data_IF_003017401304
#
_entry.id   IF_003017401304
#
_cell.length_a   1.000
_cell.length_b   1.000
_cell.length_c   1.000
_cell.angle_alpha   90.00
_cell.angle_beta   90.00
_cell.angle_gamma   90.00
#
_symmetry.space_group_name_H-M   'P 1'
#
loop_
_entity.id
_entity.type
_entity.pdbx_description
1 polymer ?
#
# COMPACT_ATOMS: atom_id res chain seq x y z
N UNK A 1 35.22 -51.57 -11.08
CA UNK A 1 33.92 -51.60 -10.59
C UNK A 1 33.23 -50.58 -10.12
N UNK A 2 33.55 -49.19 -10.39
CA UNK A 2 33.26 -47.61 -9.91
C UNK A 2 32.10 -47.70 -9.70
N UNK A 3 31.77 -47.60 -8.92
CA UNK A 3 29.60 -46.81 -8.79
C UNK A 3 29.82 -45.31 -8.62
N UNK A 4 29.17 -44.77 -9.56
CA UNK A 4 29.04 -43.52 -9.62
C UNK A 4 27.43 -43.28 -8.79
N UNK A 5 28.11 -42.45 -7.94
CA UNK A 5 26.91 -41.75 -7.18
C UNK A 5 25.23 -40.39 -7.37
N UNK A 6 24.78 -40.67 -7.96
CA UNK A 6 23.83 -39.24 -8.28
C UNK A 6 23.20 -38.47 -7.01
N UNK A 7 24.21 -37.34 -7.01
CA UNK A 7 23.32 -36.30 -6.03
C UNK A 7 22.16 -35.17 -6.81
N UNK A 8 20.90 -36.20 -6.57
CA UNK A 8 19.77 -35.59 -6.51
C UNK A 8 19.84 -34.12 -5.88
N UNK A 9 19.87 -32.77 -6.72
CA UNK A 9 19.64 -31.85 -5.55
C UNK A 9 18.55 -31.49 -6.02
N UNK A 10 17.32 -31.75 -5.01
CA UNK A 10 15.85 -31.27 -5.00
C UNK A 10 16.23 -29.53 -4.81
N UNK A 11 15.81 -28.92 -5.49
CA UNK A 11 15.43 -27.53 -5.63
C UNK A 11 14.18 -27.35 -4.12
N UNK A 12 14.71 -27.10 -3.46
CA UNK A 12 13.11 -26.28 -2.65
C UNK A 12 12.97 -25.04 -3.25
N UNK A 13 11.39 -25.19 -3.75
CA UNK A 13 10.87 -24.14 -3.75
C UNK A 13 10.47 -23.34 -2.57
N UNK A 14 11.06 -22.11 -2.31
CA UNK A 14 11.21 -21.32 -1.04
C UNK A 14 10.51 -20.14 -1.49
N UNK A 15 9.01 -20.47 -1.27
CA UNK A 15 8.09 -19.06 -1.86
C UNK A 15 8.10 -18.28 -0.36
N UNK A 16 8.05 -17.11 -1.19
CA UNK A 16 8.54 -15.63 0.05
C UNK A 16 6.44 -15.75 0.18
N UNK A 17 6.63 -15.83 1.40
CA UNK A 17 5.76 -15.31 2.86
C UNK A 17 5.86 -14.09 3.44
N UNK A 18 6.21 -12.86 2.59
CA UNK A 18 6.34 -11.60 3.55
C UNK A 18 5.71 -10.72 2.40
N UNK A 19 3.67 -10.20 2.92
CA UNK A 19 3.48 -8.96 3.38
C UNK A 19 2.30 -9.32 3.69
N UNK A 20 2.44 -8.29 4.98
CA UNK A 20 0.93 -7.99 5.79
C UNK A 20 0.18 -9.25 5.78
N UNK A 21 0.27 -10.57 6.45
CA UNK A 21 -0.63 -11.14 6.80
C UNK A 21 -0.48 -12.58 7.02
N UNK A 22 0.13 -12.58 8.18
CA UNK A 22 0.36 -14.00 9.19
C UNK A 22 -0.66 -14.32 10.51
N UNK A 23 -2.05 -14.14 10.14
CA UNK A 23 -2.83 -15.10 11.26
C UNK A 23 -3.22 -16.49 11.08
N UNK A 24 -2.41 -17.34 10.86
CA UNK A 24 -2.42 -19.12 11.37
C UNK A 24 -2.56 -19.07 12.37
N UNK A 25 -3.52 -19.85 12.59
CA UNK A 25 -3.72 -20.74 14.14
C UNK A 25 -2.28 -21.72 14.11
N UNK A 26 -1.70 -21.61 15.21
CA UNK A 26 -0.76 -22.56 15.96
C UNK A 26 -0.11 -23.42 15.85
N UNK A 27 0.35 -23.52 14.71
CA UNK A 27 1.14 -25.03 14.19
C UNK A 27 2.03 -24.83 13.37
N UNK A 28 2.19 -23.21 12.55
CA UNK A 28 3.12 -23.01 11.51
C UNK A 28 4.58 -22.57 11.98
N UNK A 29 5.73 -22.50 11.88
CA UNK A 29 6.87 -21.80 12.14
C UNK A 29 6.75 -20.24 12.60
N UNK A 30 6.73 -19.72 13.91
CA UNK A 30 6.94 -18.54 14.20
C UNK A 30 8.38 -17.93 13.34
N UNK A 31 8.01 -16.93 12.63
CA UNK A 31 8.57 -15.91 12.06
C UNK A 31 9.01 -14.99 12.89
N UNK A 32 10.36 -14.78 13.34
CA UNK A 32 10.31 -13.61 14.14
C UNK A 32 9.85 -12.25 13.64
N UNK A 33 8.72 -11.75 13.88
CA UNK A 33 8.25 -10.30 13.42
C UNK A 33 9.40 -9.44 14.19
N UNK A 34 9.25 -7.83 14.12
CA UNK A 34 10.01 -6.91 14.18
C UNK A 34 9.12 -6.59 15.33
N UNK A 35 9.59 -7.13 16.68
CA UNK A 35 9.28 -6.62 17.99
C UNK A 35 9.78 -5.20 17.95
N UNK A 36 8.41 -4.60 18.81
CA UNK A 36 8.67 -2.87 19.23
C UNK A 36 9.69 -3.04 20.68
N UNK A 37 11.03 -2.19 20.45
CA UNK A 37 11.49 -2.62 21.60
C UNK A 37 11.14 -2.27 22.99
N UNK A 38 11.01 -3.01 23.80
CA UNK A 38 10.64 -2.89 25.58
C UNK A 38 10.87 -1.39 25.97
N UNK A 39 11.98 -0.40 25.76
CA UNK A 39 12.24 0.49 25.97
C UNK A 39 12.81 1.66 25.06
N UNK A 40 11.47 1.19 24.04
CA UNK A 40 10.93 2.30 22.96
C UNK A 40 12.35 2.56 21.59
N UNK A 41 11.62 3.15 20.14
CA UNK A 41 12.44 3.10 19.59
C UNK A 41 14.29 3.83 19.84
N UNK A 42 15.00 3.33 19.08
CA UNK A 42 16.09 4.32 19.20
C UNK A 42 16.79 5.02 18.08
N UNK A 43 17.94 5.82 17.73
CA UNK A 43 17.76 6.46 16.80
C UNK A 43 19.68 6.62 16.33
N UNK A 44 19.44 6.85 15.09
CA UNK A 44 21.23 7.31 14.88
C UNK A 44 21.76 8.68 15.10
N UNK A 45 20.80 9.62 14.94
CA UNK A 45 20.88 10.92 15.86
C UNK A 45 20.19 10.77 17.30
N UNK A 46 21.31 11.38 18.21
CA UNK A 46 20.92 11.01 19.61
C UNK A 46 19.78 12.32 19.97
N UNK A 47 19.99 13.42 19.16
CA UNK A 47 18.88 14.73 19.63
C UNK A 47 17.33 14.25 18.77
N UNK A 48 17.17 12.81 18.27
CA UNK A 48 15.88 12.62 18.02
C UNK A 48 15.44 12.07 19.45
N UNK A 49 14.14 11.95 19.48
CA UNK A 49 13.19 11.10 20.18
C UNK A 49 11.74 10.91 19.91
N UNK A 50 11.32 9.92 20.49
CA UNK A 50 10.21 9.53 19.60
C UNK A 50 9.21 9.22 21.48
N UNK A 51 8.05 10.00 21.20
CA UNK A 51 6.94 9.92 22.64
C UNK A 51 5.71 9.11 22.09
N UNK A 52 5.67 7.68 22.71
CA UNK A 52 4.29 7.53 22.62
C UNK A 52 2.96 8.25 23.20
N UNK A 53 1.82 8.80 22.05
CA UNK A 53 1.15 9.14 21.77
C UNK A 53 -0.53 8.47 22.59
N UNK A 54 -0.35 7.68 21.71
CA UNK A 54 -1.23 5.93 22.02
C UNK A 54 -0.46 4.95 21.61
N UNK A 55 -1.38 3.77 22.51
CA UNK A 55 -1.04 2.55 22.44
C UNK A 55 -2.42 1.56 22.72
N UNK A 56 -2.29 0.16 22.21
CA UNK A 56 -3.45 -0.28 22.45
C UNK A 56 -4.28 -0.43 21.60
N UNK A 57 -4.41 0.07 19.92
CA UNK A 57 -5.23 0.37 19.14
C UNK A 57 -4.87 -1.30 18.64
N UNK A 58 -6.34 -1.74 17.45
CA UNK A 58 -6.62 -2.82 17.07
C UNK A 58 -6.16 -3.45 15.79
N UNK A 59 -4.57 -3.78 15.08
CA UNK A 59 -3.76 -4.02 14.42
C UNK A 59 -4.67 -2.65 13.18
N UNK A 60 -3.78 -1.15 13.57
CA UNK A 60 -4.27 -0.18 12.72
C UNK A 60 -3.22 -0.50 11.56
N UNK A 61 -3.71 0.14 10.48
CA UNK A 61 -3.27 0.61 9.23
C UNK A 61 -2.63 1.49 8.57
N UNK A 62 -4.09 2.36 9.04
CA UNK A 62 -3.80 3.75 7.93
C UNK A 62 -3.85 4.60 8.87
N UNK A 63 -3.82 5.95 8.72
CA UNK A 63 -3.71 7.41 9.94
C UNK A 63 -4.48 8.29 8.97
N UNK A 64 -4.83 9.39 9.50
CA UNK A 64 -4.69 10.72 8.70
C UNK A 64 -5.28 11.89 9.50
N UNK A 65 -4.34 12.96 9.61
CA UNK A 65 -4.55 14.07 10.90
C UNK A 65 -5.56 15.16 10.57
N UNK A 66 -6.34 15.21 11.06
CA UNK A 66 -7.32 16.86 11.14
C UNK A 66 -6.35 17.68 11.56
N UNK A 67 -5.89 17.78 12.76
CA UNK A 67 -5.59 18.40 13.45
C UNK A 67 -4.23 18.37 14.02
N UNK A 68 -3.26 18.95 15.13
CA UNK A 68 -2.11 18.12 15.85
C UNK A 68 -3.18 17.56 16.96
N UNK A 69 -2.41 16.24 17.11
CA UNK A 69 -3.29 15.37 18.44
C UNK A 69 -4.52 14.70 17.82
N UNK A 70 -5.30 15.52 16.65
CA UNK A 70 -6.53 15.27 16.42
C UNK A 70 -6.56 14.23 15.01
N UNK A 71 -6.47 12.74 15.59
CA UNK A 71 -6.31 11.80 14.51
C UNK A 71 -7.13 11.06 14.26
N UNK A 72 -7.30 10.68 12.75
CA UNK A 72 -8.41 9.28 12.64
C UNK A 72 -7.00 8.20 11.87
N UNK A 73 -8.00 7.28 12.53
CA UNK A 73 -7.22 5.78 12.41
C UNK A 73 -7.97 4.79 12.35
N UNK A 74 -7.42 4.22 10.98
CA UNK A 74 -8.22 2.46 10.75
C UNK A 74 -7.95 1.04 11.46
N UNK A 75 -8.60 0.12 12.02
CA UNK A 75 -8.15 -0.22 12.54
C UNK A 75 -8.82 -1.91 11.56
N UNK A 76 -7.74 -2.73 11.00
CA UNK A 76 -8.14 -3.09 10.03
C UNK A 76 -8.89 -4.35 9.98
N UNK A 77 -8.99 -5.46 10.93
CA UNK A 77 -10.13 -6.25 10.91
C UNK A 77 -11.80 -6.21 11.69
N UNK A 78 -11.68 -4.72 12.72
CA UNK A 78 -12.30 -4.46 13.29
C UNK A 78 -13.63 -3.81 12.06
N UNK A 79 -12.81 -3.44 11.27
CA UNK A 79 -14.08 -2.65 10.28
C UNK A 79 -13.78 -1.11 10.83
N UNK A 80 -13.26 -0.66 11.26
CA UNK A 80 -13.82 0.59 11.76
C UNK A 80 -13.01 1.93 11.72
N UNK A 81 -13.37 3.26 11.90
CA UNK A 81 -12.46 4.60 12.13
C UNK A 81 -12.54 4.91 13.10
N UNK A 82 -12.05 4.98 14.19
CA UNK A 82 -11.71 5.66 15.40
C UNK A 82 -11.37 7.05 15.71
N UNK A 83 -11.30 8.07 15.99
CA UNK A 83 -10.68 9.29 16.37
C UNK A 83 -9.90 9.78 17.77
N UNK A 84 -8.76 9.59 17.68
CA UNK A 84 -8.07 10.16 19.06
C UNK A 84 -8.02 11.93 18.96
N UNK A 85 -8.32 12.31 20.21
CA UNK A 85 -7.84 13.55 20.34
C UNK A 85 -7.05 13.75 21.62
N UNK A 86 -6.08 14.39 21.46
CA UNK A 86 -5.46 14.62 22.45
C UNK A 86 -4.63 13.24 23.53
N UNK A 87 -4.09 12.52 22.52
CA UNK A 87 -3.76 10.66 23.09
C UNK A 87 -4.68 10.45 23.76
N UNK A 88 -6.11 10.56 23.05
CA UNK A 88 -7.56 9.31 23.71
C UNK A 88 -8.20 9.16 23.36
N UNK A 89 -8.66 7.45 22.45
CA UNK A 89 -9.30 7.46 21.68
C UNK A 89 -11.02 7.37 22.44
N UNK A 90 -11.72 7.88 21.26
CA UNK A 90 -13.15 7.95 21.55
C UNK A 90 -13.65 7.25 21.77
N UNK A 91 -14.52 7.02 22.73
CA UNK A 91 -15.67 5.68 22.87
C UNK A 91 -15.97 5.21 21.72
N UNK A 92 -17.06 5.95 21.02
CA UNK A 92 -17.73 5.28 19.85
C UNK A 92 -16.58 5.71 18.58
N UNK A 93 -16.64 4.62 17.55
CA UNK A 93 -16.20 5.05 16.34
C UNK A 93 -16.74 5.86 15.43
N UNK A 94 -16.20 6.58 14.38
CA UNK A 94 -16.65 7.43 13.17
C UNK A 94 -17.75 6.31 12.46
N UNK A 95 -16.96 5.14 12.40
CA UNK A 95 -17.41 4.35 11.32
C UNK A 95 -17.25 2.84 11.77
N UNK A 96 -18.60 2.04 11.04
CA UNK A 96 -18.42 0.58 11.39
C UNK A 96 -18.76 0.11 9.97
N UNK A 97 -17.98 -0.84 9.24
CA UNK A 97 -18.41 -1.48 8.27
C UNK A 97 -17.62 -3.05 8.24
N UNK A 98 -18.66 -3.19 7.40
CA UNK A 98 -18.38 -4.69 6.98
C UNK A 98 -17.10 -5.21 6.41
N UNK A 99 -16.19 -5.75 6.57
CA UNK A 99 -14.85 -6.36 5.72
C UNK A 99 -14.42 -7.41 6.24
N UNK A 100 -13.50 -7.92 5.16
CA UNK A 100 -12.61 -9.33 4.94
C UNK A 100 -11.52 -9.07 5.93
N UNK A 101 -11.08 -10.05 6.61
CA UNK A 101 -10.36 -9.92 7.48
C UNK A 101 -9.02 -11.40 7.30
N UNK A 102 -9.20 -11.88 6.12
CA UNK A 102 -7.82 -12.74 5.44
C UNK A 102 -6.70 -11.91 4.93
N UNK A 103 -5.10 -12.27 5.11
CA UNK A 103 -4.07 -11.55 5.05
C UNK A 103 -4.33 -10.36 4.74
N UNK A 104 -4.06 -9.75 4.16
CA UNK A 104 -4.01 -8.19 3.36
C UNK A 104 -5.73 -7.69 3.53
N UNK A 105 -6.90 -8.46 3.23
CA UNK A 105 -8.39 -7.98 3.86
C UNK A 105 -8.26 -6.94 4.62
N UNK A 106 -9.22 -5.83 4.56
CA UNK A 106 -9.60 -4.87 6.16
C UNK A 106 -10.15 -3.37 5.36
N UNK A 107 -9.79 -2.72 6.63
CA UNK A 107 -9.86 -1.41 6.75
C UNK A 107 -8.42 -0.66 6.07
N UNK A 108 -7.61 -0.66 4.92
CA UNK A 108 -6.64 -0.35 4.07
C UNK A 108 -6.09 0.57 3.91
N UNK A 109 -6.63 1.98 3.71
CA UNK A 109 -6.43 3.22 3.19
C UNK A 109 -7.16 4.58 3.68
N UNK A 110 -6.91 5.60 4.07
CA UNK A 110 -7.58 6.82 4.85
C UNK A 110 -6.86 7.99 3.90
N UNK A 111 -7.60 8.86 3.36
CA UNK A 111 -7.02 10.34 3.06
C UNK A 111 -8.47 11.20 3.17
N UNK A 112 -7.99 12.71 3.96
CA UNK A 112 -9.00 13.86 4.35
C UNK A 112 -8.95 15.00 3.43
N UNK A 113 -9.50 15.72 2.79
CA UNK A 113 -9.95 16.95 1.82
C UNK A 113 -10.52 18.00 2.67
N UNK A 114 -10.19 18.94 2.65
CA UNK A 114 -10.85 20.08 3.15
C UNK A 114 -10.96 21.23 2.53
N UNK A 115 -10.70 20.75 1.04
CA UNK A 115 -10.77 22.10 0.35
C UNK A 115 -11.83 22.80 -0.36
N UNK A 116 -13.14 22.19 0.16
CA UNK A 116 -14.07 23.11 -0.16
C UNK A 116 -14.63 23.10 1.32
N UNK A 117 -15.01 24.61 1.23
CA UNK A 117 -15.20 24.99 3.02
C UNK A 117 -16.11 24.88 3.11
N UNK A 118 -15.97 25.01 4.86
CA UNK A 118 -17.10 23.88 5.54
C UNK A 118 -17.42 22.43 5.71
N UNK A 119 -16.80 21.92 4.77
CA UNK A 119 -16.82 20.72 4.70
C UNK A 119 -15.54 19.58 4.52
N UNK A 120 -15.05 18.42 5.63
CA UNK A 120 -14.55 17.45 6.00
C UNK A 120 -14.60 16.22 4.48
N UNK A 121 -14.17 15.76 3.63
CA UNK A 121 -14.29 14.68 3.30
C UNK A 121 -13.74 13.83 3.35
N UNK A 122 -13.52 12.17 3.85
CA UNK A 122 -12.56 11.31 4.27
C UNK A 122 -13.03 9.77 3.35
N UNK A 123 -11.53 9.52 2.52
CA UNK A 123 -11.41 8.39 1.28
C UNK A 123 -11.43 7.41 2.38
N UNK A 124 -11.85 6.62 2.19
CA UNK A 124 -12.02 5.31 2.78
C UNK A 124 -11.63 3.88 1.85
N UNK A 125 -10.54 3.59 1.48
CA UNK A 125 -10.29 2.18 0.66
C UNK A 125 -10.74 0.79 1.55
N UNK A 126 -11.25 -0.02 1.21
CA UNK A 126 -11.19 -1.12 2.09
C UNK A 126 -11.63 -2.48 1.40
N UNK A 127 -11.66 -3.46 1.76
CA UNK A 127 -11.90 -4.69 1.20
C UNK A 127 -13.67 -5.11 1.70
N UNK A 128 -14.63 -4.44 1.19
CA UNK A 128 -16.11 -4.90 1.78
C UNK A 128 -16.49 -6.09 1.81
N UNK A 129 -16.72 -6.86 3.04
CA UNK A 129 -17.71 -8.11 2.96
C UNK A 129 -19.23 -7.48 3.01
N UNK A 130 -19.45 -8.79 2.44
CA UNK A 130 -21.47 -9.13 3.19
C UNK A 130 -21.42 -9.07 4.21
N UNK A 131 -22.90 -8.68 5.20
CA UNK A 131 -23.04 -8.47 6.42
C UNK A 131 -22.98 -10.13 6.42
N UNK A 132 -22.25 -11.11 7.45
CA UNK A 132 -22.69 -12.24 7.90
C UNK A 132 -23.83 -12.64 8.43
N UNK A 133 -24.50 -13.59 7.18
CA UNK A 133 -25.84 -13.41 7.94
C UNK A 133 -26.15 -14.05 9.33
N UNK A 134 -26.51 -13.22 10.04
CA UNK A 134 -26.80 -13.47 12.09
C UNK A 134 -28.13 -14.73 11.61
N UNK A 135 -27.71 -15.64 10.98
CA UNK A 135 -28.92 -16.98 10.62
C UNK A 135 -28.36 -17.81 11.81
N UNK A 136 -27.89 -17.29 12.99
CA UNK A 136 -28.12 -18.79 13.86
C UNK A 136 -29.28 -18.61 14.22
N UNK A 137 -29.93 -19.33 13.56
CA UNK A 137 -31.07 -20.34 14.28
C UNK A 137 -30.99 -20.66 15.46
N UNK A 138 -31.29 -20.03 16.43
CA UNK A 138 -31.55 -20.49 17.76
C UNK A 138 -32.59 -21.80 18.06
N UNK A 139 -31.76 -22.82 17.72
CA UNK A 139 -32.78 -24.36 17.32
C UNK A 139 -31.58 -25.14 18.97
N UNK A 140 -32.65 -25.01 19.81
CA UNK A 140 -31.66 -25.73 20.94
C UNK A 140 -30.92 -26.63 20.69
N UNK A 141 -29.71 -27.35 20.69
CA UNK A 141 -28.82 -28.07 20.32
C UNK A 141 -27.32 -28.34 20.65
N UNK A 142 -27.41 -29.08 22.50
CA UNK A 142 -25.99 -28.97 22.86
C UNK A 142 -25.10 -29.82 22.11
N UNK A 143 -24.25 -28.90 21.57
CA UNK A 143 -23.08 -30.43 21.65
C UNK A 143 -21.92 -29.35 21.41
N UNK A 144 -21.06 -29.61 22.00
CA UNK A 144 -19.48 -29.55 22.05
C UNK A 144 -18.46 -28.65 21.05
N UNK A 145 -18.01 -27.55 22.19
CA UNK A 145 -16.80 -26.73 21.61
C UNK A 145 -15.98 -27.21 20.18
N UNK A 146 -16.71 -26.51 18.95
CA UNK A 146 -15.89 -26.07 17.68
C UNK A 146 -15.86 -24.24 17.51
N UNK A 147 -15.12 -23.61 17.08
CA UNK A 147 -14.94 -22.48 17.09
C UNK A 147 -15.31 -22.61 15.57
N UNK A 148 -16.77 -21.95 15.49
CA UNK A 148 -17.71 -21.62 14.53
C UNK A 148 -16.69 -20.50 13.86
N UNK A 149 -15.52 -19.98 13.03
CA UNK A 149 -15.37 -19.36 11.91
C UNK A 149 -15.76 -19.65 10.60
N UNK A 150 -16.06 -19.05 9.89
CA UNK A 150 -16.23 -19.49 8.72
C UNK A 150 -15.13 -20.20 8.13
N UNK A 151 -14.96 -21.33 6.93
CA UNK A 151 -14.23 -21.59 5.99
C UNK A 151 -13.55 -20.25 5.44
N UNK A 152 -12.26 -20.61 4.79
CA UNK A 152 -11.78 -20.05 4.26
C UNK A 152 -12.20 -19.63 2.88
N UNK A 153 -13.16 -20.89 2.31
CA UNK A 153 -14.28 -20.75 0.98
C UNK A 153 -15.25 -20.07 1.32
N UNK A 154 -15.95 -19.99 2.66
CA UNK A 154 -16.83 -19.29 2.71
C UNK A 154 -16.61 -17.55 2.45
N UNK A 155 -15.74 -17.38 3.42
CA UNK A 155 -15.22 -15.88 3.65
C UNK A 155 -14.86 -15.27 2.36
N UNK A 156 -13.90 -15.98 0.93
CA UNK A 156 -13.93 -15.33 -0.12
C UNK A 156 -14.95 -15.10 -0.71
N UNK A 157 -16.39 -16.26 -0.11
CA UNK A 157 -17.42 -16.15 -1.08
C UNK A 157 -17.74 -14.53 -0.55
N UNK A 158 -17.97 -14.23 0.19
CA UNK A 158 -18.53 -12.94 0.83
C UNK A 158 -18.02 -11.51 0.45
N UNK A 159 -16.73 -11.52 0.41
CA UNK A 159 -15.91 -10.65 -0.40
C UNK A 159 -16.77 -9.63 -1.43
N UNK A 160 -16.86 -8.36 -1.21
CA UNK A 160 -17.92 -8.08 -2.45
C UNK A 160 -17.10 -6.83 -3.75
N UNK A 161 -15.57 -6.70 -2.78
CA UNK A 161 -14.21 -5.78 -3.57
C UNK A 161 -13.59 -4.94 -2.79
N UNK A 162 -12.89 -4.99 -3.31
CA UNK A 162 -12.06 -3.74 -2.99
C UNK A 162 -12.60 -2.45 -3.56
N UNK A 163 -13.12 -1.13 -2.58
CA UNK A 163 -13.56 -0.13 -2.58
C UNK A 163 -13.41 1.02 -2.13
N UNK A 164 -13.08 2.05 -2.70
CA UNK A 164 -13.31 3.25 -2.92
C UNK A 164 -14.11 4.19 -2.53
N UNK A 165 -14.79 4.67 -1.15
CA UNK A 165 -15.50 5.65 -0.89
C UNK A 165 -14.95 6.84 -0.68
N UNK A 166 -16.15 8.01 -0.81
CA UNK A 166 -15.69 9.25 0.05
C UNK A 166 -17.01 9.11 0.73
N UNK A 167 -16.45 9.46 2.13
CA UNK A 167 -17.62 9.88 3.29
C UNK A 167 -17.38 11.60 3.63
N UNK A 168 -18.44 12.17 4.33
CA UNK A 168 -18.44 13.50 5.04
C UNK A 168 -18.38 13.12 6.57
N UNK A 169 -17.58 14.10 7.13
CA UNK A 169 -17.11 14.13 8.72
C UNK A 169 -17.97 15.21 9.12
N UNK A 170 -19.21 14.97 9.77
CA UNK A 170 -20.05 15.53 10.74
C UNK A 170 -20.45 15.13 12.28
N UNK A 171 -19.74 15.94 13.10
CA UNK A 171 -20.14 15.75 14.46
C UNK A 171 -20.05 14.15 15.01
N UNK A 172 -18.25 14.01 14.50
CA UNK A 172 -18.13 12.75 14.74
C UNK A 172 -18.64 11.46 13.96
N UNK A 173 -18.91 11.73 13.33
CA UNK A 173 -20.00 10.41 12.39
C UNK A 173 -19.20 10.35 10.94
N UNK A 174 -18.60 9.56 10.37
CA UNK A 174 -19.05 9.68 8.48
C UNK A 174 -20.13 8.86 8.10
N UNK A 175 -20.77 10.23 7.54
CA UNK A 175 -21.55 9.81 6.93
C UNK A 175 -22.04 10.25 4.98
N UNK A 176 -23.32 9.88 4.68
CA UNK A 176 -23.46 10.00 2.93
C UNK A 176 -22.22 9.12 2.14
N UNK A 177 -22.03 8.21 2.62
CA UNK A 177 -21.01 7.07 1.68
C UNK A 177 -21.58 7.01 -0.13
N UNK A 178 -20.36 7.41 -0.91
CA UNK A 178 -20.27 7.67 -2.03
C UNK A 178 -18.91 6.72 -2.43
N UNK A 179 -19.72 5.53 -3.57
CA UNK A 179 -18.74 4.90 -3.74
C UNK A 179 -17.77 5.67 -5.66
N UNK A 180 -16.79 5.73 -5.16
CA UNK A 180 -16.22 5.93 -6.29
C UNK A 180 -15.14 5.20 -6.99
N UNK A 181 -14.61 3.78 -6.59
CA UNK A 181 -14.47 2.26 -7.74
C UNK A 181 -14.56 1.44 -7.06
N UNK A 182 -15.48 0.78 -7.77
CA UNK A 182 -15.47 -0.97 -7.32
C UNK A 182 -14.76 -1.86 -8.28
N UNK A 183 -13.64 -2.54 -7.37
CA UNK A 183 -12.34 -2.92 -7.85
C UNK A 183 -12.07 -4.49 -6.94
N UNK A 184 -11.40 -5.41 -7.86
CA UNK A 184 -11.40 -6.65 -7.84
C UNK A 184 -10.63 -7.11 -6.37
N UNK A 185 -11.64 -7.81 -5.28
CA UNK A 185 -11.28 -7.91 -4.17
C UNK A 185 -10.76 -9.25 -4.10
N UNK A 186 -10.41 -10.13 -4.74
CA UNK A 186 -10.55 -11.34 -4.29
C UNK A 186 -9.65 -11.85 -5.86
N UNK A 187 -8.24 -12.48 -5.39
CA UNK A 187 -7.71 -13.93 -6.67
C UNK A 187 -9.10 -14.08 -7.78
N UNK A 188 -8.55 -14.06 -9.46
CA UNK A 188 -9.19 -15.13 -10.35
C UNK A 188 -8.96 -16.28 -10.14
N UNK A 189 -7.99 -16.92 -9.13
CA UNK A 189 -7.37 -18.12 -9.26
C UNK A 189 -8.31 -18.80 -8.13
N UNK A 190 -9.06 -19.44 -8.21
CA UNK A 190 -10.02 -20.05 -7.25
C UNK A 190 -8.85 -21.72 -6.65
N UNK A 191 -7.95 -21.37 -6.61
CA UNK A 191 -6.72 -22.55 -6.08
C UNK A 191 -6.01 -22.25 -4.52
N UNK A 192 -5.32 -23.03 -3.85
CA UNK A 192 -4.82 -23.27 -2.32
C UNK A 192 -3.20 -22.57 -3.54
N UNK A 193 -3.00 -21.93 -3.98
CA UNK A 193 -1.75 -21.34 -4.33
C UNK A 193 -1.64 -20.13 -4.68
N UNK A 194 -2.81 -19.53 -4.98
CA UNK A 194 -3.26 -17.86 -4.95
C UNK A 194 -4.12 -17.68 -3.99
N UNK A 195 -2.74 -16.94 -2.82
CA UNK A 195 -3.85 -16.27 -1.67
C UNK A 195 -4.22 -15.00 -2.22
N UNK A 196 -5.27 -14.67 -1.54
CA UNK A 196 -5.78 -13.31 -1.95
C UNK A 196 -5.19 -12.29 -0.73
N UNK A 197 -3.84 -11.59 -1.26
CA UNK A 197 -3.26 -10.24 -1.11
C UNK A 197 -3.28 -9.75 -1.96
N UNK A 198 -1.77 -8.60 -1.75
CA UNK A 198 -1.34 -7.63 -2.68
C UNK A 198 -2.60 -6.78 -2.81
N UNK A 199 -3.50 -6.57 -1.74
CA UNK A 199 -4.20 -5.48 -1.92
C UNK A 199 -4.34 -4.11 -2.05
N UNK A 200 -2.85 -3.42 -1.74
CA UNK A 200 -2.61 -2.18 -2.02
C UNK A 200 -3.36 -1.46 -0.84
N UNK A 201 -4.13 -0.27 -1.40
CA UNK A 201 -4.73 0.61 -0.70
C UNK A 201 -4.09 1.70 0.12
N UNK A 202 -3.01 2.21 -0.32
CA UNK A 202 -2.94 3.32 0.02
C UNK A 202 -3.56 4.55 -0.78
N UNK A 203 -4.08 5.37 -0.02
CA UNK A 203 -5.05 6.35 -0.60
C UNK A 203 -4.16 8.14 -0.27
N UNK A 204 -4.30 9.12 -0.94
CA UNK A 204 -3.58 10.55 -1.29
C UNK A 204 -4.15 11.03 -1.93
N UNK A 205 -4.61 12.78 -1.32
CA UNK A 205 -4.64 14.00 -2.05
C UNK A 205 -3.62 14.48 -2.32
N UNK A 206 -3.93 14.53 -3.57
CA UNK A 206 -2.30 15.56 -4.14
C UNK A 206 -3.06 17.07 -3.76
N UNK A 207 -1.59 17.41 -3.03
CA UNK A 207 -1.65 18.60 -2.88
C UNK A 207 -2.28 20.13 -4.00
N UNK A 208 -1.42 19.99 -5.07
CA UNK A 208 -1.66 20.51 -5.96
C UNK A 208 -2.82 20.70 -6.89
N UNK A 209 -3.17 19.34 -7.70
CA UNK A 209 -4.10 19.59 -8.21
C UNK A 209 -5.89 18.99 -7.60
N UNK A 210 -5.74 18.51 -6.32
CA UNK A 210 -6.79 17.59 -5.58
C UNK A 210 -7.11 16.71 -6.03
N UNK A 211 -6.87 15.76 -6.64
CA UNK A 211 -7.32 14.63 -7.16
C UNK A 211 -6.87 13.50 -6.16
N UNK A 212 -7.46 12.18 -6.31
CA UNK A 212 -7.61 11.33 -5.26
C UNK A 212 -6.59 10.18 -6.04
N UNK A 213 -5.31 9.58 -5.35
CA UNK A 213 -4.96 8.54 -6.01
C UNK A 213 -4.60 7.66 -5.27
N UNK A 214 -4.92 5.92 -5.57
CA UNK A 214 -5.11 5.17 -4.43
C UNK A 214 -4.03 3.80 -5.24
N UNK A 215 -3.58 3.08 -4.51
CA UNK A 215 -2.45 1.93 -4.75
C UNK A 215 -3.37 0.77 -4.61
N UNK A 216 -3.57 -0.26 -5.85
CA UNK A 216 -4.13 -1.51 -6.17
C UNK A 216 -2.72 -2.31 -6.11
N UNK A 217 -2.55 -3.38 -5.46
CA UNK A 217 -1.91 -4.43 -6.37
C UNK A 217 -2.32 -5.43 -7.26
N UNK A 218 -1.40 -6.64 -7.41
CA UNK A 218 -1.84 -7.69 -8.74
C UNK A 218 -2.89 -8.77 -7.98
N UNK A 219 -4.08 -8.51 -6.97
CA UNK A 219 -4.49 -9.31 -5.90
C UNK A 219 -4.28 -10.86 -5.97
N UNK A 220 -3.07 -10.97 -5.47
CA UNK A 220 -2.91 -12.32 -4.72
C UNK A 220 -2.05 -12.94 -5.83
N UNK A 221 -1.43 -12.26 -6.85
CA UNK A 221 -0.52 -12.55 -7.82
C UNK A 221 -0.72 -12.84 -9.33
N UNK A 222 -1.93 -12.02 -9.56
CA UNK A 222 -2.46 -12.28 -11.09
C UNK A 222 -1.67 -12.07 -11.74
N UNK A 223 -0.86 -13.07 -12.38
CA UNK A 223 0.47 -12.39 -13.34
C UNK A 223 0.16 -12.21 -14.71
N UNK A 224 -1.26 -12.26 -15.46
CA UNK A 224 -1.89 -12.01 -16.33
C UNK A 224 -1.98 -10.01 -16.22
N UNK A 225 -2.09 -9.72 -14.72
CA UNK A 225 -2.95 -9.09 -14.44
C UNK A 225 -2.16 -7.67 -14.51
N UNK A 226 -0.71 -7.75 -14.21
CA UNK A 226 0.28 -6.66 -14.32
C UNK A 226 -0.03 -5.48 -15.17
N UNK A 227 -1.21 -5.67 -15.88
CA UNK A 227 -1.11 -4.68 -17.11
C UNK A 227 -0.81 -4.73 -17.85
N UNK A 228 0.66 -4.82 -17.91
CA UNK A 228 2.45 -4.39 -18.64
C UNK A 228 2.26 -5.75 -19.95
N UNK A 229 1.23 -7.52 -19.89
CA UNK A 229 1.47 -8.19 -20.42
C UNK A 229 0.81 -7.78 -21.90
N UNK A 230 1.55 -8.38 -23.20
CA UNK A 230 0.83 -7.71 -24.67
C UNK A 230 -0.34 -8.47 -24.45
N UNK A 231 -0.64 -9.81 -23.60
CA UNK A 231 -1.75 -10.84 -24.19
C UNK A 231 -2.71 -11.01 -23.07
N UNK A 232 -2.52 -10.13 -22.42
CA UNK A 232 -3.04 -10.24 -20.65
C UNK A 232 -4.33 -10.02 -20.38
N UNK A 233 -5.11 -9.63 -19.78
CA UNK A 233 -5.96 -9.78 -19.35
C UNK A 233 -6.65 -8.09 -19.18
N UNK A 234 -7.21 -7.22 -19.67
CA UNK A 234 -8.08 -5.79 -19.80
C UNK A 234 -7.99 -5.51 -18.53
N UNK A 235 -7.69 -4.10 -18.23
CA UNK A 235 -7.45 -3.33 -17.18
C UNK A 235 -8.61 -3.46 -16.17
N UNK A 236 -8.54 -4.19 -15.02
CA UNK A 236 -9.57 -4.54 -14.15
C UNK A 236 -9.36 -3.62 -13.26
N UNK A 237 -8.76 -2.50 -13.16
CA UNK A 237 -8.10 -1.73 -11.58
C UNK A 237 -6.96 -2.19 -10.37
N UNK A 238 -6.89 -3.51 -10.76
CA UNK A 238 -5.45 -4.14 -10.23
C UNK A 238 -4.31 -3.59 -10.58
N UNK A 239 -2.57 -3.69 -9.84
CA UNK A 239 -1.63 -3.40 -10.46
C UNK A 239 -1.36 -2.09 -10.93
N UNK A 240 -1.44 -1.37 -10.13
CA UNK A 240 -1.32 0.23 -10.62
C UNK A 240 -2.16 1.01 -9.69
N UNK A 241 -1.82 2.60 -9.77
CA UNK A 241 -2.07 4.00 -9.08
C UNK A 241 -3.12 4.39 -9.89
N UNK A 242 -4.23 4.23 -9.68
CA UNK A 242 -5.36 5.04 -10.11
C UNK A 242 -5.33 6.46 -9.17
N UNK A 243 -5.87 7.26 -10.40
CA UNK A 243 -6.28 8.89 -10.11
C UNK A 243 -7.88 8.86 -10.82
N UNK A 244 -8.31 9.53 -9.95
CA UNK A 244 -9.92 10.42 -9.91
C UNK A 244 -9.61 11.68 -9.17
N UNK A 245 -10.84 12.12 -9.86
CA UNK A 245 -11.72 13.27 -9.10
C UNK A 245 -12.05 12.70 -7.39
N UNK A 246 -12.30 14.24 -6.40
CA UNK A 246 -12.95 13.95 -5.55
C UNK A 246 -14.61 13.34 -5.34
N UNK A 247 -14.77 13.16 -6.61
CA UNK A 247 -16.49 12.74 -7.03
C UNK A 247 -16.47 11.80 -7.47
N UNK A 248 -15.14 11.02 -7.86
CA UNK A 248 -15.03 10.11 -8.87
C UNK A 248 -15.57 10.32 -10.01
N UNK A 249 -14.77 11.72 -10.53
CA UNK A 249 -14.66 11.96 -11.77
C UNK A 249 -13.39 11.52 -12.96
N UNK A 250 -13.48 11.38 -13.64
CA UNK A 250 -12.38 10.93 -14.57
C UNK A 250 -11.64 12.18 -15.14
N UNK A 251 -10.33 12.41 -14.80
CA UNK A 251 -9.05 13.33 -14.93
C UNK A 251 -8.43 13.36 -16.10
N UNK A 252 -8.85 14.24 -17.27
CA UNK A 252 -8.87 13.90 -18.60
C UNK A 252 -7.40 13.81 -18.68
N UNK A 253 -6.56 14.04 -17.96
CA UNK A 253 -4.92 14.03 -18.22
C UNK A 253 -4.61 12.96 -17.85
N UNK A 254 -4.97 11.62 -17.77
CA UNK A 254 -4.81 10.84 -17.01
C UNK A 254 -4.14 9.89 -18.84
N UNK A 255 -2.34 9.16 -18.32
CA UNK A 255 -2.01 8.92 -19.59
C UNK A 255 -2.66 7.95 -20.44
N UNK A 256 -3.70 7.12 -20.20
CA UNK A 256 -4.73 6.19 -20.95
C UNK A 256 -6.38 6.62 -21.44
N UNK A 257 -6.37 8.12 -21.36
CA UNK A 257 -7.84 8.51 -21.71
C UNK A 257 -7.60 8.23 -22.97
N UNK A 258 -8.94 7.58 -23.67
CA UNK A 258 -9.06 7.65 -24.77
C UNK A 258 -9.91 8.49 -25.40
N UNK A 259 -10.09 9.26 -26.10
CA UNK A 259 -10.99 10.18 -26.76
C UNK A 259 -11.92 9.63 -27.55
N UNK A 260 -13.33 9.91 -27.91
CA UNK A 260 -14.85 8.91 -28.50
C UNK A 260 -14.20 8.38 -29.70
N UNK A 261 -14.54 7.48 -29.80
CA UNK A 261 -13.79 6.50 -31.20
C UNK A 261 -12.48 6.00 -31.24
N UNK A 262 -11.70 6.40 -30.46
CA UNK A 262 -10.54 5.48 -30.28
C UNK A 262 -10.28 4.02 -29.40
N UNK A 263 -9.85 3.23 -30.29
CA UNK A 263 -9.32 1.86 -29.41
C UNK A 263 -7.58 2.26 -28.87
N UNK A 264 -7.55 1.76 -27.67
CA UNK A 264 -6.11 1.29 -27.07
C UNK A 264 -6.04 -0.21 -27.97
N UNK A 265 -4.84 -0.43 -28.61
CA UNK A 265 -4.30 -1.59 -29.15
C UNK A 265 -3.47 -2.36 -27.97
N UNK A 266 -4.01 -3.66 -27.89
CA UNK A 266 -3.27 -4.22 -27.09
C UNK A 266 -4.59 -4.00 -26.02
N UNK A 267 -5.32 -3.50 -25.51
CA UNK A 267 -6.61 -4.32 -24.69
C UNK A 267 -7.33 -5.11 -25.18
N UNK A 268 -7.67 -6.38 -24.71
CA UNK A 268 -8.14 -7.07 -25.34
C UNK A 268 -9.46 -7.54 -25.19
N UNK A 269 -10.71 -7.19 -26.02
CA UNK A 269 -11.68 -6.94 -25.87
C UNK A 269 -12.31 -8.45 -25.98
N UNK A 270 -12.30 -9.10 -24.84
CA UNK A 270 -12.70 -10.67 -25.05
C UNK A 270 -14.08 -10.94 -25.40
N UNK A 271 -14.73 -10.98 -26.43
CA UNK A 271 -15.59 -11.76 -27.07
C UNK A 271 -16.97 -10.55 -27.07
N UNK A 272 -17.42 -9.91 -27.92
CA UNK A 272 -18.00 -9.72 -28.50
C UNK A 272 -19.74 -9.90 -27.54
N UNK A 273 -20.32 -8.89 -26.92
CA UNK A 273 -21.47 -8.07 -26.71
C UNK A 273 -21.01 -6.26 -26.97
N UNK A 274 -21.93 -5.69 -27.85
CA UNK A 274 -22.20 -4.67 -28.05
C UNK A 274 -23.11 -4.18 -26.29
N UNK A 275 -22.72 -4.28 -25.10
CA UNK A 275 -23.10 -3.87 -24.31
C UNK A 275 -22.93 -2.03 -24.11
N UNK A 276 -24.32 -1.39 -24.19
CA UNK A 276 -24.57 0.10 -23.77
C UNK A 276 -23.50 0.63 -23.25
N UNK A 277 -22.48 1.39 -23.87
CA UNK A 277 -21.60 2.42 -23.03
C UNK A 277 -22.13 3.43 -22.11
N UNK A 278 -23.14 3.62 -22.18
CA UNK A 278 -24.60 4.53 -21.32
C UNK A 278 -24.38 3.83 -20.36
N UNK A 279 -24.53 2.50 -19.66
CA UNK A 279 -24.74 2.17 -18.49
C UNK A 279 -24.30 1.41 -17.61
N UNK A 280 -22.66 1.43 -17.99
CA UNK A 280 -21.60 0.36 -17.26
C UNK A 280 -20.31 1.87 -16.96
N UNK A 281 -20.66 2.42 -15.92
CA UNK A 281 -19.53 3.46 -15.55
C UNK A 281 -18.43 2.84 -14.83
N UNK A 282 -18.23 1.62 -15.12
CA UNK A 282 -17.24 0.85 -14.44
C UNK A 282 -16.66 -0.15 -15.64
N UNK A 283 -17.44 -0.44 -16.95
CA UNK A 283 -16.67 -1.23 -18.03
C UNK A 283 -15.07 -1.23 -18.03
N UNK A 284 -14.56 -2.46 -18.55
CA UNK A 284 -12.73 -2.17 -18.74
C UNK A 284 -12.26 -0.99 -19.11
N UNK A 285 -12.68 -0.19 -19.84
CA UNK A 285 -12.51 1.10 -20.67
C UNK A 285 -12.62 2.13 -19.83
N UNK A 286 -13.48 2.53 -18.86
CA UNK A 286 -13.55 3.06 -18.15
C UNK A 286 -12.64 3.42 -16.89
N UNK A 287 -12.38 2.04 -16.22
CA UNK A 287 -10.82 1.12 -15.54
C UNK A 287 -9.64 1.75 -16.14
N UNK A 288 -9.63 1.47 -17.74
CA UNK A 288 -8.32 1.91 -18.31
C UNK A 288 -7.97 3.58 -18.12
N UNK A 289 -9.10 4.52 -18.42
CA UNK A 289 -8.42 5.27 -17.96
C UNK A 289 -8.74 6.37 -16.71
N UNK A 290 -8.78 5.35 -15.74
CA UNK A 290 -8.24 6.04 -14.31
C UNK A 290 -7.08 5.71 -14.09
N UNK A 291 -5.98 4.83 -14.66
CA UNK A 291 -4.64 4.55 -14.62
C UNK A 291 -3.82 6.02 -14.47
N UNK A 292 -3.01 6.10 -13.23
CA UNK A 292 -2.10 7.43 -13.25
C UNK A 292 -0.60 6.43 -13.76
N UNK A 293 -0.61 4.97 -13.26
CA UNK A 293 0.82 3.48 -13.39
C UNK A 293 0.20 2.45 -13.25
N UNK A 294 0.87 1.69 -14.00
CA UNK A 294 0.49 0.34 -13.80
C UNK A 294 1.92 -0.33 -14.16
N UNK A 295 1.51 -1.92 -13.75
CA UNK A 295 2.74 -2.79 -14.13
C UNK A 295 2.87 -2.93 -12.36
N UNK A 296 2.64 -2.43 -11.13
CA UNK A 296 2.75 -2.74 -9.67
C UNK A 296 2.42 -3.89 -9.32
N UNK A 297 3.30 -4.66 -8.42
CA UNK A 297 2.89 -5.83 -7.78
C UNK A 297 2.15 -5.61 -6.51
N UNK A 298 2.69 -4.64 -5.60
CA UNK A 298 2.08 -4.01 -4.07
C UNK A 298 3.06 -3.01 -3.61
N UNK A 299 2.38 -1.85 -3.63
CA UNK A 299 2.44 -0.90 -3.37
C UNK A 299 1.63 0.03 -1.87
N UNK A 300 2.72 -0.04 -0.84
CA UNK A 300 2.43 0.14 0.74
C UNK A 300 2.10 1.79 0.92
N UNK A 301 3.52 1.91 0.50
CA UNK A 301 4.57 3.28 0.71
C UNK A 301 4.20 4.58 -0.44
N UNK A 302 3.17 5.52 -0.12
CA UNK A 302 2.99 6.32 -1.33
C UNK A 302 3.00 7.82 -0.48
N UNK A 303 4.06 8.80 -1.68
CA UNK A 303 3.71 10.34 -1.08
C UNK A 303 4.14 11.18 -2.44
N UNK A 304 3.69 12.07 -2.05
CA UNK A 304 4.53 13.46 -2.96
C UNK A 304 5.56 14.30 -2.47
N UNK A 305 6.33 14.43 -3.36
CA UNK A 305 7.85 15.49 -2.93
C UNK A 305 7.05 16.49 -2.74
N UNK A 306 7.15 17.42 -1.35
CA UNK A 306 6.38 18.54 -0.98
C UNK A 306 7.07 19.81 -2.34
N UNK A 307 8.61 19.50 -2.58
CA UNK A 307 9.21 20.56 -3.46
C UNK A 307 8.80 20.32 -4.86
N UNK A 308 8.84 19.31 -5.95
CA UNK A 308 8.60 19.12 -7.02
C UNK A 308 7.28 18.61 -7.81
N UNK A 309 6.48 18.25 -6.32
CA UNK A 309 5.24 17.64 -6.53
C UNK A 309 5.14 15.96 -7.24
N UNK A 310 6.38 15.54 -7.55
CA UNK A 310 6.48 13.95 -7.99
C UNK A 310 6.07 13.06 -6.81
N UNK A 311 5.38 12.09 -7.55
CA UNK A 311 4.83 10.74 -6.39
C UNK A 311 6.02 10.24 -6.46
N UNK A 312 6.40 9.71 -5.06
CA UNK A 312 7.25 8.42 -4.97
C UNK A 312 6.63 7.29 -4.76
N UNK A 313 6.78 5.94 -4.70
CA UNK A 313 6.35 5.10 -3.50
C UNK A 313 7.40 4.12 -3.56
N UNK A 314 6.96 2.63 -2.96
CA UNK A 314 8.10 1.68 -2.34
C UNK A 314 6.83 0.60 -2.86
N UNK A 315 7.97 -0.33 -3.60
CA UNK A 315 7.05 -1.64 -3.94
C UNK A 315 7.54 -2.80 -3.36
N UNK A 316 6.70 -3.63 -2.85
CA UNK A 316 7.33 -5.16 -2.36
C UNK A 316 7.97 -6.16 -3.26
N UNK A 317 8.75 -6.64 -3.77
CA UNK A 317 8.99 -7.75 -4.40
C UNK A 317 8.76 -8.81 -3.79
N UNK A 318 8.48 -10.17 -4.56
CA UNK A 318 7.91 -11.38 -4.16
C UNK A 318 9.25 -12.05 -2.74
N UNK A 319 10.29 -12.39 -3.26
CA UNK A 319 11.42 -12.98 -2.59
C UNK A 319 12.84 -12.15 -2.77
N UNK A 320 12.70 -11.05 -3.33
CA UNK A 320 13.95 -10.15 -3.49
C UNK A 320 13.58 -8.96 -4.33
N UNK A 321 14.14 -8.10 -4.05
CA UNK A 321 14.37 -6.56 -4.67
C UNK A 321 12.77 -5.85 -4.50
N UNK A 322 13.11 -4.92 -2.96
CA UNK A 322 12.24 -4.41 -2.76
C UNK A 322 12.32 -3.40 -3.39
N UNK A 323 11.60 -1.91 -3.41
CA UNK A 323 11.38 -0.91 -4.56
C UNK A 323 11.16 0.59 -4.04
N UNK A 324 11.76 1.36 -4.61
CA UNK A 324 11.97 2.65 -4.28
C UNK A 324 11.83 3.06 -5.48
N UNK A 325 10.68 4.08 -6.16
CA UNK A 325 10.41 4.33 -7.07
C UNK A 325 9.94 5.95 -7.56
N UNK A 326 10.61 6.91 -8.67
CA UNK A 326 9.57 8.01 -9.29
C UNK A 326 8.36 7.59 -9.86
N UNK A 327 7.30 7.79 -9.62
CA UNK A 327 6.01 7.13 -10.07
C UNK A 327 5.68 8.70 -11.18
N UNK A 328 6.34 8.49 -12.03
CA UNK A 328 5.63 9.85 -13.27
C UNK A 328 4.69 8.95 -13.78
N UNK A 329 3.88 10.44 -15.26
CA UNK A 329 2.50 10.01 -15.43
C UNK A 329 2.61 8.62 -16.24
N UNK A 330 1.82 7.29 -16.49
CA UNK A 330 2.39 6.72 -17.18
C UNK A 330 3.06 5.60 -16.84
N UNK A 331 4.03 5.89 -15.71
CA UNK A 331 5.02 4.46 -15.12
C UNK A 331 4.49 3.27 -15.40
N UNK A 332 5.79 2.38 -15.86
CA UNK A 332 4.93 0.96 -15.48
C UNK A 332 6.12 0.79 -14.68
N UNK A 333 6.07 -0.45 -13.87
CA UNK A 333 7.16 -0.74 -13.02
C UNK A 333 7.48 -1.91 -13.36
N UNK A 334 6.74 -2.62 -14.16
CA UNK A 334 7.71 -3.94 -14.93
C UNK A 334 7.32 -5.21 -14.59
N UNK A 335 6.72 -4.93 -13.31
CA UNK A 335 5.91 -6.71 -12.67
C UNK A 335 5.47 -7.32 -13.52
N UNK A 336 5.29 -8.53 -14.17
CA UNK A 336 6.23 -9.32 -13.40
C UNK A 336 7.46 -9.34 -14.24
N UNK A 337 7.98 -8.89 -15.37
CA UNK A 337 9.04 -9.25 -16.19
C UNK A 337 10.46 -8.88 -15.32
N UNK A 338 10.46 -7.37 -14.78
CA UNK A 338 11.08 -7.02 -14.53
C UNK A 338 10.79 -7.11 -12.44
N UNK A 339 12.15 -7.13 -11.64
CA UNK A 339 12.11 -7.06 -10.44
C UNK A 339 13.16 -6.10 -10.37
N UNK A 340 13.52 -5.21 -9.26
CA UNK A 340 14.67 -3.98 -9.19
C UNK A 340 14.91 -3.96 -10.61
N UNK A 341 16.18 -4.03 -10.72
CA UNK A 341 16.83 -2.98 -12.11
C UNK A 341 16.52 -4.55 -12.94
N UNK A 342 16.53 -3.69 -14.48
CA UNK A 342 16.44 -4.00 -15.43
C UNK A 342 17.86 -5.01 -16.02
N UNK A 343 17.56 -5.79 -16.52
CA UNK A 343 19.25 -6.41 -16.69
C UNK A 343 19.36 -5.68 -17.95
N UNK A 344 20.80 -5.33 -18.26
CA UNK A 344 21.32 -4.50 -19.01
C UNK A 344 20.98 -4.90 -20.66
N UNK A 345 20.23 -5.80 -21.13
CA UNK A 345 19.52 -6.73 -22.48
C UNK A 345 18.10 -6.84 -22.58
N UNK A 346 17.81 -6.08 -21.92
CA UNK A 346 16.24 -5.86 -21.00
C UNK A 346 15.56 -5.34 -22.11
N UNK A 347 14.48 -5.46 -23.50
CA UNK A 347 14.24 -4.55 -23.80
C UNK A 347 12.38 -4.44 -23.72
N UNK A 348 12.60 -3.33 -23.50
CA UNK A 348 11.38 -2.72 -23.03
C UNK A 348 10.39 -2.81 -23.67
N UNK A 349 10.48 -2.46 -25.25
CA UNK A 349 9.65 -2.00 -26.22
C UNK A 349 8.52 -3.68 -26.49
N UNK A 350 10.01 -4.35 -26.62
CA UNK A 350 9.84 -5.86 -26.72
C UNK A 350 8.87 -6.59 -25.84
N UNK A 351 9.10 -6.53 -24.45
CA UNK A 351 9.03 -7.29 -23.37
C UNK A 351 7.58 -7.11 -23.19
N UNK A 352 7.41 -5.28 -22.97
CA UNK A 352 6.66 -5.21 -22.01
C UNK A 352 5.36 -4.19 -22.80
N UNK A 353 3.71 -4.20 -22.39
CA UNK A 353 3.08 -3.56 -23.10
C UNK A 353 2.84 -2.23 -22.39
N UNK A 354 3.53 -1.12 -23.87
CA UNK A 354 3.99 0.66 -23.68
C UNK A 354 2.41 1.18 -23.99
N UNK A 355 1.46 0.73 -24.61
CA UNK A 355 0.35 1.09 -24.88
C UNK A 355 0.76 2.53 -26.17
N UNK A 356 1.39 1.95 -27.22
CA UNK A 356 1.64 3.18 -28.11
C UNK A 356 2.83 3.92 -27.46
N UNK A 357 3.04 3.88 -26.40
CA UNK A 357 4.21 5.01 -25.84
C UNK A 357 3.80 5.62 -24.65
N UNK A 358 2.51 5.88 -24.66
CA UNK A 358 1.69 6.37 -22.87
C UNK A 358 2.15 5.70 -21.82
N UNK A 359 2.82 4.21 -21.91
CA UNK A 359 3.12 3.57 -20.58
C UNK A 359 4.42 3.54 -20.62
N UNK A 360 5.35 3.72 -19.96
CA UNK A 360 6.91 4.10 -20.05
C UNK A 360 7.61 3.78 -18.89
N UNK A 361 8.04 2.19 -19.10
CA UNK A 361 9.42 1.63 -18.13
C UNK A 361 9.96 2.62 -17.55
N UNK A 362 10.51 2.63 -16.03
CA UNK A 362 11.59 2.88 -15.70
C UNK A 362 12.63 2.50 -14.50
N UNK A 363 13.86 2.43 -14.51
CA UNK A 363 14.27 1.17 -13.06
C UNK A 363 14.16 2.08 -11.89
N UNK A 364 13.90 1.43 -10.73
CA UNK A 364 13.82 2.00 -9.18
C UNK A 364 14.89 2.67 -9.04
N UNK A 365 15.30 3.37 -8.58
CA UNK A 365 15.52 4.64 -7.70
C UNK A 365 16.58 3.98 -6.41
N UNK A 366 16.06 2.43 -5.87
CA UNK A 366 16.81 2.34 -4.60
C UNK A 366 16.18 1.03 -4.82
N UNK A 367 16.84 -0.47 -4.85
CA UNK A 367 16.78 -1.41 -4.75
C UNK A 367 17.07 -2.64 -3.13
N UNK A 368 16.15 -3.16 -2.42
CA UNK A 368 16.96 -3.75 -1.51
C UNK A 368 16.46 -5.39 -2.35
N UNK A 369 17.93 -5.58 -2.36
CA UNK A 369 17.89 -7.40 -2.60
C UNK A 369 17.50 -8.52 -1.79
N UNK A 370 17.21 -8.13 0.06
CA UNK A 370 16.63 -9.16 0.76
C UNK A 370 15.78 -8.04 1.01
N UNK A 371 14.05 -8.78 1.03
CA UNK A 371 13.03 -7.71 1.22
C UNK A 371 13.25 -7.22 2.28
N UNK A 372 12.73 -6.27 2.83
CA UNK A 372 13.06 -5.97 4.41
C UNK A 372 11.04 -5.57 4.54
N UNK A 373 9.85 -5.18 3.10
CA UNK A 373 9.06 -5.37 3.27
C UNK A 373 8.67 -3.57 4.12
N UNK A 374 8.86 -3.11 2.54
CA UNK A 374 8.67 -1.65 2.84
C UNK A 374 6.95 -0.82 3.06
N UNK A 375 6.64 -0.35 3.75
CA UNK A 375 4.93 0.09 4.21
C UNK A 375 4.58 1.04 3.77
N UNK A 376 5.75 2.18 4.27
CA UNK A 376 5.51 3.64 4.78
C UNK A 376 6.26 4.62 4.16
N UNK A 377 6.01 5.30 3.46
CA UNK A 377 6.83 6.52 2.79
C UNK A 377 6.34 7.11 3.27
N UNK A 378 6.71 8.62 3.48
CA UNK A 378 6.93 10.35 4.04
C UNK A 378 7.54 10.85 3.71
N UNK A 379 7.71 12.16 3.01
CA UNK A 379 8.23 13.35 3.07
C UNK A 379 7.84 14.22 3.80
N UNK A 380 9.16 14.35 4.85
CA UNK A 380 9.47 15.30 5.80
C UNK A 380 9.29 16.79 5.57
N UNK A 381 8.20 17.74 5.04
CA UNK A 381 7.78 18.57 4.94
C UNK A 381 8.03 19.98 6.03
N UNK A 382 8.66 19.56 6.97
CA UNK A 382 8.90 20.18 8.25
C UNK A 382 10.21 20.21 9.03
N UNK A 383 10.64 21.30 9.77
CA UNK A 383 12.04 21.05 10.16
C UNK A 383 11.92 20.59 11.44
N UNK A 384 11.18 19.91 12.16
CA UNK A 384 11.07 19.49 13.88
C UNK A 384 11.64 18.64 14.29
N UNK A 385 12.48 17.65 13.24
CA UNK A 385 13.47 16.84 13.46
C UNK A 385 14.85 17.18 13.11
N UNK A 386 14.37 17.75 13.11
CA UNK A 386 16.16 19.07 12.50
C UNK A 386 15.93 19.69 11.24
N UNK A 387 16.87 20.70 10.72
CA UNK A 387 16.78 21.11 9.10
C UNK A 387 17.43 20.35 8.07
N UNK A 388 18.42 19.34 9.07
CA UNK A 388 19.11 18.59 8.33
C UNK A 388 17.63 17.48 7.61
N UNK A 389 17.30 17.21 8.11
CA UNK A 389 16.06 15.93 7.75
C UNK A 389 14.83 16.84 6.87
N UNK A 390 14.59 18.23 6.84
CA UNK A 390 13.83 18.95 6.43
C UNK A 390 13.61 18.40 4.99
N UNK A 391 12.38 18.27 3.94
CA UNK A 391 12.45 17.90 2.83
C UNK A 391 12.77 16.11 2.34
N UNK A 392 13.48 15.48 3.54
CA UNK A 392 14.27 14.36 2.85
C UNK A 392 13.24 13.53 3.00
N UNK A 393 13.11 11.93 2.10
CA UNK A 393 12.07 11.06 2.82
C UNK A 393 12.46 10.05 3.65
N UNK A 394 11.19 9.46 4.32
CA UNK A 394 11.26 8.55 5.32
C UNK A 394 10.75 7.53 4.50
N UNK A 395 11.10 5.97 5.27
CA UNK A 395 11.07 4.63 4.81
C UNK A 395 10.49 3.87 6.06
N UNK A 396 9.16 3.51 6.38
CA UNK A 396 8.79 2.15 7.60
C UNK A 396 8.79 0.76 6.54
N UNK A 397 9.24 -0.24 7.63
CA UNK A 397 9.49 -1.28 7.23
C UNK A 397 8.68 -2.28 8.23
N UNK A 398 8.25 -3.91 7.65
CA UNK A 398 7.69 -4.73 8.44
C UNK A 398 8.46 -6.22 9.34
N UNK A 399 9.98 -5.73 8.41
CA UNK A 399 10.90 -7.12 8.85
C UNK A 399 11.33 -6.55 10.19
N UNK A 400 11.95 -5.87 9.97
CA UNK A 400 12.95 -5.32 10.68
C UNK A 400 12.28 -4.42 11.81
N UNK A 401 11.16 -3.89 11.76
CA UNK A 401 11.32 -2.21 12.70
C UNK A 401 11.89 -1.39 12.30
N UNK A 402 12.20 -1.11 11.09
CA UNK A 402 13.00 0.26 11.17
C UNK A 402 12.90 1.23 10.81
N UNK A 403 13.32 2.54 10.55
CA UNK A 403 12.60 3.51 9.97
C UNK A 403 14.00 4.00 9.41
N UNK A 404 13.97 4.35 8.14
CA UNK A 404 15.01 4.40 6.70
C UNK A 404 14.80 6.20 6.62
N UNK A 405 15.93 6.66 6.79
CA UNK A 405 16.09 8.25 5.62
C UNK A 405 16.56 8.07 4.98
N UNK A 406 16.22 8.72 3.43
CA UNK A 406 16.77 9.08 2.47
C UNK A 406 16.70 10.49 1.86
N UNK A 407 17.94 11.35 1.77
CA UNK A 407 18.03 12.27 1.05
C UNK A 407 18.30 12.19 -0.39
N UNK A 408 17.19 13.40 -1.01
CA UNK A 408 17.31 13.53 -2.52
C UNK A 408 18.39 14.59 -3.20
N UNK A 409 19.30 14.04 -4.58
CA UNK A 409 19.86 15.08 -4.69
C UNK A 409 18.90 16.06 -5.19
N UNK A 410 19.77 17.28 -5.72
CA UNK A 410 19.38 18.72 -5.75
C UNK A 410 18.25 18.91 -6.87
N UNK A 411 18.03 18.20 -7.64
CA UNK A 411 17.23 18.14 -8.35
C UNK A 411 15.66 17.34 -8.33
N UNK A 412 16.10 16.20 -7.28
CA UNK A 412 15.38 15.86 -6.66
C UNK A 412 14.69 14.80 -7.55
N UNK A 413 15.28 14.17 -8.67
CA UNK A 413 15.23 12.99 -9.94
C UNK A 413 15.84 11.58 -9.32
N UNK A 414 16.42 11.74 -7.98
CA UNK A 414 16.92 10.47 -7.56
C UNK A 414 17.68 10.67 -5.81
N UNK A 415 17.93 9.61 -5.73
CA UNK A 415 18.76 9.66 -4.22
C UNK A 415 20.41 10.04 -4.17
N UNK A 416 20.41 10.97 -2.65
CA UNK A 416 21.98 10.77 -2.24
C UNK A 416 22.23 9.54 -1.49
N UNK A 417 22.86 8.62 -2.35
CA UNK A 417 23.30 7.25 -1.54
C UNK A 417 25.21 7.38 -1.34
N UNK A 418 25.55 6.36 -0.01
CA UNK A 418 26.76 6.95 0.17
C UNK A 418 27.25 5.47 0.52
N UNK A 419 28.68 5.24 0.41
CA UNK A 419 29.43 3.88 0.60
C UNK A 419 29.06 2.84 -0.26
N UNK A 420 28.67 1.51 -0.02
CA UNK A 420 28.14 0.47 -0.42
C UNK A 420 27.19 0.57 -1.46
N UNK A 421 26.10 2.10 -1.13
CA UNK A 421 25.09 2.06 -1.18
C UNK A 421 24.82 2.88 -2.89
N UNK A 422 25.97 3.30 -3.45
CA UNK A 422 26.17 4.10 -4.68
C UNK A 422 25.83 3.34 -5.69
N UNK A 423 25.78 2.57 -5.58
CA UNK A 423 25.04 1.75 -7.70
C UNK A 423 23.25 1.32 -7.25
N UNK A 424 22.69 2.32 -6.11
CA UNK A 424 21.27 1.98 -5.93
C UNK A 424 20.74 0.79 -5.44
N UNK A 425 21.99 0.04 -4.99
CA UNK A 425 21.08 -1.34 -3.94
C UNK A 425 21.73 -1.23 -2.64
N UNK A 426 21.33 -2.25 -2.18
CA UNK A 426 21.11 -2.76 -1.10
C UNK A 426 21.49 -4.30 -1.31
N UNK A 427 22.76 -4.85 -1.12
CA UNK A 427 22.93 -6.59 -1.35
C UNK A 427 22.90 -7.64 -0.06
N UNK A 428 23.33 -6.67 1.15
CA UNK A 428 22.77 -7.13 1.88
C UNK A 428 22.68 -6.38 3.48
N UNK A 429 21.83 -6.64 4.72
CA UNK A 429 21.43 -5.06 5.62
C UNK A 429 23.02 -4.61 6.17
N UNK A 430 23.66 -5.43 6.64
CA UNK A 430 25.43 -4.63 6.24
C UNK A 430 25.67 -3.50 6.00
N UNK A 431 25.27 -3.39 4.56
CA UNK A 431 25.35 -2.55 3.34
C UNK A 431 24.24 -1.14 3.89
N UNK A 432 22.93 -1.21 4.46
CA UNK A 432 22.48 -0.67 4.80
C UNK A 432 22.81 0.30 6.16
N UNK A 433 23.50 -0.16 6.90
CA UNK A 433 24.48 0.28 8.12
C UNK A 433 25.35 1.09 7.46
N UNK A 434 25.92 0.64 6.78
CA UNK A 434 27.41 1.52 6.31
C UNK A 434 27.27 2.36 5.63
N UNK A 435 25.88 2.47 4.52
CA UNK A 435 25.30 3.37 3.81
C UNK A 435 24.42 4.73 4.39
N UNK A 436 24.47 4.16 5.90
CA UNK A 436 23.97 5.11 6.93
C UNK A 436 22.50 5.76 6.79
N UNK A 437 21.51 4.93 5.96
CA UNK A 437 19.92 5.37 5.88
C UNK A 437 19.44 4.76 7.05
N UNK A 438 19.73 4.05 8.06
CA UNK A 438 18.99 3.22 9.34
C UNK A 438 18.87 4.77 10.06
N UNK A 439 17.95 5.29 10.08
CA UNK A 439 17.69 6.29 11.11
C UNK A 439 17.04 6.31 12.22
N UNK A 440 16.12 5.49 12.42
CA UNK A 440 16.05 4.65 13.50
C UNK A 440 14.98 3.13 13.61
N UNK A 441 15.18 2.38 14.49
CA UNK A 441 15.15 0.73 15.26
C UNK A 441 14.46 0.64 16.50
N UNK A 442 13.51 -0.56 16.27
CA UNK A 442 12.67 -0.69 17.68
C UNK A 442 11.26 -0.24 17.31
N UNK A 443 10.78 -0.01 15.93
CA UNK A 443 9.50 0.57 16.21
C UNK A 443 8.54 -0.73 16.38
N UNK A 444 9.16 -1.90 15.56
CA UNK A 444 7.79 -2.90 15.53
C UNK A 444 7.00 -2.75 13.84
N UNK A 445 6.73 -3.17 13.27
CA UNK A 445 6.02 -3.34 12.02
C UNK A 445 5.16 -2.14 11.90
N UNK A 446 6.13 -1.04 10.96
CA UNK A 446 5.57 0.21 10.35
C UNK A 446 4.14 0.08 9.88
N UNK A 447 3.44 0.48 9.87
CA UNK A 447 2.04 0.59 8.80
C UNK A 447 1.69 2.40 8.12
N UNK A 448 1.94 3.24 8.88
CA UNK A 448 1.59 3.97 8.27
C UNK A 448 2.67 5.56 8.90
N UNK A 449 3.07 6.24 8.07
CA UNK A 449 3.73 7.65 8.45
C UNK A 449 2.85 9.13 8.37
N UNK A 450 2.89 9.87 9.25
CA UNK A 450 2.27 11.30 8.66
C UNK A 450 2.83 12.71 9.20
N UNK A 451 2.93 13.59 8.15
CA UNK A 451 3.26 15.05 9.27
C UNK A 451 2.14 15.80 10.01
N UNK A 452 2.24 16.21 10.76
CA UNK A 452 1.29 16.96 11.74
C UNK A 452 1.08 18.34 10.79
N UNK A 453 -0.31 18.07 10.70
CA UNK A 453 -0.59 19.93 9.89
C UNK A 453 -0.62 20.75 11.51
N UNK A 454 0.08 21.61 10.90
CA UNK A 454 0.69 22.97 11.82
C UNK A 454 1.89 22.69 12.62
N UNK A 455 2.16 21.57 13.75
CA UNK A 455 2.57 21.44 14.11
C UNK A 455 4.28 20.57 13.89
N UNK A 456 4.02 20.45 12.73
CA UNK A 456 5.08 19.30 12.19
C UNK A 456 5.86 18.38 12.48
N UNK A 457 5.31 17.87 13.28
CA UNK A 457 6.32 16.56 14.33
C UNK A 457 5.67 14.97 12.91
N UNK A 458 6.23 14.72 12.96
CA UNK A 458 5.97 13.05 12.42
C UNK A 458 5.75 12.05 13.25
N UNK A 459 4.33 11.35 12.86
CA UNK A 459 3.70 10.20 13.45
C UNK A 459 3.97 8.83 12.75
N UNK A 460 4.52 7.99 13.65
CA UNK A 460 4.97 6.74 13.10
C UNK A 460 3.72 5.92 13.60
N UNK A 461 2.75 5.40 12.82
CA UNK A 461 1.99 4.51 13.53
C UNK A 461 2.41 2.76 13.07
N UNK A 462 2.51 1.82 14.14
CA UNK A 462 2.72 0.69 13.85
C UNK A 462 1.29 0.01 14.44
N UNK A 463 2.16 -1.80 13.70
CA UNK A 463 0.52 -2.54 13.60
C UNK A 463 -0.28 -3.19 15.09
N UNK A 464 1.38 -3.23 15.94
CA UNK A 464 0.91 -3.62 17.03
C UNK A 464 -0.21 -2.64 18.69
N UNK A 465 -0.27 -1.24 17.24
CA UNK A 465 -1.12 -0.41 18.13
C UNK A 465 -0.93 0.38 18.77
N UNK A 466 0.56 1.05 18.21
CA UNK A 466 1.32 2.09 19.07
C UNK A 466 0.90 3.06 17.83
N UNK A 467 0.98 4.48 18.05
CA UNK A 467 1.11 5.93 17.22
C UNK A 467 2.92 6.61 18.23
N UNK A 468 3.44 6.62 17.59
CA UNK A 468 5.06 7.34 18.15
C UNK A 468 4.49 8.69 17.44
N UNK A 469 4.88 9.99 18.10
CA UNK A 469 5.08 11.13 17.83
C UNK A 469 7.00 11.50 17.90
N UNK A 470 7.44 11.70 16.45
CA UNK A 470 9.13 12.09 16.60
C UNK A 470 9.23 13.79 16.48
N UNK A 471 9.96 14.09 17.51
CA UNK A 471 10.85 15.57 17.22
C UNK A 471 12.03 15.74 17.51
N UNK A 472 13.15 16.46 17.53
CA UNK A 472 14.33 16.89 17.93
C UNK A 472 14.71 17.19 18.88
N UNK A 473 14.55 16.97 20.38
CA UNK A 473 15.48 17.83 21.79
C UNK A 473 16.10 18.83 21.79
N UNK A 474 16.69 19.06 20.88
CA UNK A 474 17.96 20.04 20.08
C UNK A 474 16.67 21.49 19.70
N UNK A 475 15.72 21.90 19.53
CA UNK A 475 14.50 22.71 19.12
C UNK A 475 13.66 23.20 19.64
#
# INVERSE_FOLDING_TARGET
>A
MVLYGSSFFALKEQYCYYCLGYFLPSTYAQYDRAESSSEGPTFSDPDIKAEVLIEGLDNPTSMALLAPDDILVLQKNAGTVNRIIDGKMLEEPLLHVNVGQQVEWGMLGIAISKRIPGHTYVFLYYTEANSASSNSNSGKGKNNGENNGNSPEQQQNDILGNRLYRYELVNNKLINPRLLLDLPGTSPFNDSKHENNHDGGKVLINPNDGNVYVTVGDIGGREGQAQNVKDGDPFDGSSGILRIGQNGELVSDNPFVIGDGEEIKGVGINGGKEENINDNKNGAYGLANRYYAYGIRNSFGVDFDPITGKLWDTENGPTENDEINIVDKGFDSGWLKVQGLAPDNFNTEQELLTFEGKGKYSDPEFVWKQPIGPTALKFLNSDRLGKQYENSMFVGDVDNGYLYNFKLNQDRTGLLLNGPLQDNTADSPDELEEGGIIFGKGFGVITDMQVGPGDGYLYVLTYDGTIYRMYSSAI
#
